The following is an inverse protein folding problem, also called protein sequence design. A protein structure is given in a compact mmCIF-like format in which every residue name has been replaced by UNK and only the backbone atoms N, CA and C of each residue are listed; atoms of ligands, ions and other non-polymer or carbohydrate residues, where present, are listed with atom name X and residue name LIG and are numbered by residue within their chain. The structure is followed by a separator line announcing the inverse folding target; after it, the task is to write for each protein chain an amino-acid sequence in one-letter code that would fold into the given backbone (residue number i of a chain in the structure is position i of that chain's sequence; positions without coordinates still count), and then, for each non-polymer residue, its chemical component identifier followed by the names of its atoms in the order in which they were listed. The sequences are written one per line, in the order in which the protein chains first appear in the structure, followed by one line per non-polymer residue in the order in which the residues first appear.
data_IF_427341782360
#
_entry.id   IF_427341782360
#
_cell.length_a   1.000
_cell.length_b   1.000
_cell.length_c   1.000
_cell.angle_alpha   90.00
_cell.angle_beta   90.00
_cell.angle_gamma   90.00
#
_symmetry.space_group_name_H-M   'P 1'
#
loop_
_entity.id
_entity.type
_entity.pdbx_description
1 polymer ?
#
# COMPACT_ATOMS: atom_id res chain seq x y z
N UNK A 1 16.40 -66.06 7.82
CA UNK A 1 16.99 -64.76 7.98
C UNK A 1 16.09 -63.50 7.25
N UNK A 2 15.14 -62.87 7.57
CA UNK A 2 14.39 -61.90 6.81
C UNK A 2 14.88 -60.54 7.16
N UNK A 3 15.70 -59.70 6.27
CA UNK A 3 16.16 -58.84 6.23
C UNK A 3 15.20 -57.65 5.97
N UNK A 4 14.24 -57.07 7.10
CA UNK A 4 13.21 -55.96 6.55
C UNK A 4 14.20 -54.34 6.83
N UNK A 5 14.20 -54.01 5.38
CA UNK A 5 14.68 -52.41 5.11
C UNK A 5 13.38 -51.46 5.56
N UNK A 6 13.32 -50.78 6.34
CA UNK A 6 12.30 -49.86 6.70
C UNK A 6 13.08 -48.78 6.26
N UNK A 7 12.36 -48.21 4.68
CA UNK A 7 12.22 -47.39 4.11
C UNK A 7 11.73 -45.44 4.96
N UNK A 8 12.31 -45.40 5.96
CA UNK A 8 12.00 -43.92 6.37
C UNK A 8 11.85 -42.49 4.88
N UNK A 9 10.58 -42.37 5.04
CA UNK A 9 10.07 -41.17 3.85
C UNK A 9 10.21 -39.95 4.87
N UNK A 10 11.22 -39.33 4.58
CA UNK A 10 11.53 -38.17 5.10
C UNK A 10 10.76 -37.07 4.48
N UNK A 11 9.73 -36.55 5.24
CA UNK A 11 8.67 -35.22 5.39
C UNK A 11 9.58 -34.56 4.21
N UNK A 12 9.22 -33.90 2.95
CA UNK A 12 9.76 -32.80 2.76
C UNK A 12 8.97 -31.58 3.64
N UNK A 13 8.79 -31.30 4.54
CA UNK A 13 7.68 -29.73 4.97
C UNK A 13 8.84 -28.39 4.07
N UNK A 14 8.36 -28.48 2.83
CA UNK A 14 8.79 -27.07 2.04
C UNK A 14 8.05 -25.90 3.21
N UNK A 15 9.00 -25.35 3.70
CA UNK A 15 9.36 -24.79 4.76
C UNK A 15 9.38 -23.17 3.67
N UNK A 16 7.91 -22.80 3.64
CA UNK A 16 8.28 -21.59 2.31
C UNK A 16 8.97 -20.32 3.30
N UNK A 17 10.12 -20.13 2.55
CA UNK A 17 11.20 -18.82 3.71
C UNK A 17 10.36 -17.63 3.16
N UNK A 18 9.43 -17.13 3.86
CA UNK A 18 8.85 -16.08 4.58
C UNK A 18 9.85 -15.00 3.97
N UNK A 19 10.27 -14.77 2.64
CA UNK A 19 11.01 -13.39 2.33
C UNK A 19 10.33 -12.47 2.61
N UNK A 20 10.78 -11.42 3.71
CA UNK A 20 10.61 -10.12 4.22
C UNK A 20 10.64 -9.44 3.23
N UNK A 21 9.43 -8.75 2.85
CA UNK A 21 9.39 -7.74 1.77
C UNK A 21 10.16 -6.54 2.40
N UNK A 22 10.78 -5.86 1.47
CA UNK A 22 11.91 -4.67 2.01
C UNK A 22 10.63 -3.31 1.69
N UNK A 23 10.05 -2.87 2.88
CA UNK A 23 9.42 -1.84 2.65
C UNK A 23 10.25 -0.27 2.86
N UNK A 24 9.84 0.57 1.76
CA UNK A 24 11.05 1.54 1.68
C UNK A 24 9.91 3.11 1.96
N UNK A 25 9.69 4.00 2.86
CA UNK A 25 9.20 5.01 3.21
C UNK A 25 9.60 6.15 2.49
N UNK A 26 8.88 7.14 1.56
CA UNK A 26 9.65 8.43 1.08
C UNK A 26 8.58 9.53 1.41
N UNK A 27 8.77 10.34 1.38
CA UNK A 27 7.54 11.42 1.90
C UNK A 27 7.83 12.70 0.40
N UNK A 28 7.31 12.38 -0.35
CA UNK A 28 7.05 13.03 -1.91
C UNK A 28 5.55 14.06 -2.06
N UNK A 29 6.07 15.04 -2.59
CA UNK A 29 5.05 16.27 -3.02
C UNK A 29 4.68 15.78 -4.51
N UNK A 30 3.66 14.98 -4.46
CA UNK A 30 3.62 14.44 -6.08
C UNK A 30 2.83 16.09 -7.16
N UNK A 31 3.18 15.40 -8.04
CA UNK A 31 2.69 16.26 -9.97
C UNK A 31 1.77 15.07 -9.97
N UNK A 32 0.71 15.24 -10.86
CA UNK A 32 0.34 14.47 -11.86
C UNK A 32 0.97 13.47 -12.80
N UNK A 33 2.33 13.72 -12.91
CA UNK A 33 3.19 13.05 -13.77
C UNK A 33 4.26 11.66 -13.06
N UNK A 34 3.71 10.98 -11.98
CA UNK A 34 4.48 9.79 -10.93
C UNK A 34 3.52 8.50 -11.52
N UNK A 35 2.47 8.62 -11.51
CA UNK A 35 2.00 6.83 -11.99
C UNK A 35 2.33 6.23 -12.93
N UNK A 36 3.00 5.45 -13.11
CA UNK A 36 3.34 4.73 -14.22
C UNK A 36 2.20 3.79 -14.68
N UNK A 37 2.43 3.11 -15.74
CA UNK A 37 1.37 2.05 -16.27
C UNK A 37 1.08 1.14 -15.29
N UNK A 38 0.03 0.69 -15.27
CA UNK A 38 0.31 -0.45 -13.31
C UNK A 38 -1.46 -0.90 -13.33
N UNK A 39 -2.28 -1.76 -12.63
CA UNK A 39 -3.27 -2.30 -11.81
C UNK A 39 -3.24 -1.35 -10.77
N UNK A 40 -4.25 -0.44 -10.49
CA UNK A 40 -4.29 0.22 -9.40
C UNK A 40 -5.73 -0.07 -8.43
N UNK A 41 -5.98 0.68 -7.03
CA UNK A 41 -7.12 0.19 -6.25
C UNK A 41 -6.79 1.52 -5.32
N UNK A 42 -8.23 1.72 -5.06
CA UNK A 42 -8.09 3.09 -4.21
C UNK A 42 -9.00 2.49 -2.95
N UNK A 43 -8.60 2.68 -1.41
CA UNK A 43 -9.48 2.35 -0.48
C UNK A 43 -10.62 2.62 -0.16
N UNK A 44 -11.49 2.29 -0.39
CA UNK A 44 -13.42 2.52 0.28
C UNK A 44 -13.18 2.63 1.36
N UNK A 45 -13.16 3.99 1.86
CA UNK A 45 -13.64 5.36 2.82
C UNK A 45 -14.95 4.85 3.35
N UNK A 46 -15.31 4.77 4.48
CA UNK A 46 -16.68 4.83 5.20
C UNK A 46 -16.88 6.15 5.16
N UNK A 47 -18.27 6.87 5.15
CA UNK A 47 -18.92 8.19 5.91
C UNK A 47 -18.53 8.58 7.16
N UNK A 48 -17.97 7.34 7.85
CA UNK A 48 -18.08 7.62 9.86
C UNK A 48 -16.18 7.89 9.24
N UNK A 49 -15.72 7.09 8.96
CA UNK A 49 -14.01 7.94 8.89
C UNK A 49 -13.60 9.24 8.45
N UNK A 50 -14.69 9.50 7.05
CA UNK A 50 -14.52 10.66 6.16
C UNK A 50 -15.21 11.62 7.26
N UNK A 51 -16.26 11.48 7.71
CA UNK A 51 -16.58 12.58 9.06
C UNK A 51 -15.76 12.76 10.13
N UNK A 52 -15.23 12.01 10.44
CA UNK A 52 -14.28 11.69 11.69
C UNK A 52 -12.79 12.53 11.72
N UNK A 53 -12.95 13.08 10.35
CA UNK A 53 -11.44 13.22 9.89
C UNK A 53 -10.36 11.88 10.53
N UNK A 54 -10.73 10.97 10.22
CA UNK A 54 -9.55 10.29 11.04
C UNK A 54 -8.50 9.52 10.19
N UNK A 55 -7.58 9.44 9.97
CA UNK A 55 -6.80 8.62 9.48
C UNK A 55 -6.84 6.76 9.87
N UNK A 56 -6.42 6.12 8.24
CA UNK A 56 -6.30 4.52 8.75
C UNK A 56 -5.08 4.24 9.36
N UNK A 57 -4.93 3.34 9.46
CA UNK A 57 -3.68 1.86 9.91
C UNK A 57 -2.91 1.97 8.88
N UNK A 58 -1.74 2.40 7.82
CA UNK A 58 -1.42 2.05 6.52
C UNK A 58 -1.29 0.78 7.11
N UNK A 59 0.05 0.74 8.03
CA UNK A 59 0.61 -0.28 8.65
C UNK A 59 -0.07 -1.49 8.45
N UNK A 60 -0.88 -1.23 9.27
CA UNK A 60 -1.84 -2.50 9.32
C UNK A 60 -3.11 -2.98 8.35
N UNK A 61 -3.28 -1.96 7.14
CA UNK A 61 -3.90 -2.41 6.28
C UNK A 61 -2.59 -3.28 4.99
N UNK A 62 -1.67 -2.54 5.43
CA UNK A 62 -0.40 -3.27 4.50
C UNK A 62 0.21 -4.39 4.55
N UNK A 63 0.33 -4.70 6.40
CA UNK A 63 0.87 -5.97 6.52
C UNK A 63 -0.46 -7.20 6.80
N UNK A 64 -1.80 -6.30 6.32
CA UNK A 64 -2.95 -7.28 6.16
C UNK A 64 -2.74 -8.16 4.69
N UNK A 65 -2.54 -6.96 3.82
CA UNK A 65 -2.85 -7.51 2.05
C UNK A 65 -1.28 -8.27 2.12
N UNK A 66 0.00 -7.81 2.77
CA UNK A 66 1.31 -8.83 2.26
C UNK A 66 0.58 -10.48 3.05
N UNK A 67 0.40 -10.27 3.92
CA UNK A 67 0.12 -11.39 4.74
C UNK A 67 -0.79 -12.85 4.00
N UNK A 68 -1.65 -12.47 3.44
CA UNK A 68 -2.96 -12.49 2.57
C UNK A 68 -1.87 -12.89 0.87
N UNK A 69 -0.87 -12.47 1.33
CA UNK A 69 0.24 -12.53 -0.51
C UNK A 69 -0.46 -12.09 -1.47
N UNK A 70 -0.75 -11.26 -1.40
CA UNK A 70 -1.33 -9.90 -2.48
C UNK A 70 -0.10 -8.83 -2.74
N UNK A 71 0.49 -9.20 -3.96
CA UNK A 71 1.87 -8.46 -4.23
C UNK A 71 1.50 -7.02 -4.35
N UNK A 72 1.85 -6.08 -3.83
CA UNK A 72 1.83 -4.79 -3.97
C UNK A 72 3.12 -4.27 -3.92
N UNK A 73 3.51 -3.48 -5.41
CA UNK A 73 4.44 -2.88 -5.46
C UNK A 73 4.95 -1.46 -4.86
N UNK A 74 3.62 -0.43 -4.94
CA UNK A 74 3.92 1.15 -4.47
C UNK A 74 2.47 1.37 -3.94
N UNK A 75 3.04 2.17 -3.16
CA UNK A 75 1.82 2.47 -2.13
C UNK A 75 1.97 3.85 -1.89
N UNK A 76 0.43 4.61 -2.11
CA UNK A 76 0.53 6.42 -1.95
C UNK A 76 -0.52 6.18 -0.90
N UNK A 77 -0.08 7.32 -0.10
CA UNK A 77 -0.93 7.85 0.87
C UNK A 77 -0.72 9.16 1.52
N UNK A 78 -2.31 9.64 1.52
CA UNK A 78 -2.19 11.06 1.90
C UNK A 78 -3.24 11.76 2.85
N UNK A 79 -2.61 11.55 4.06
CA UNK A 79 -3.74 11.83 5.13
C UNK A 79 -4.55 12.81 5.35
N UNK A 80 -5.64 12.93 6.00
CA UNK A 80 -6.49 14.31 6.30
C UNK A 80 -6.35 15.47 6.60
N UNK A 81 -5.03 15.47 7.38
CA UNK A 81 -4.68 16.53 7.52
C UNK A 81 -3.04 16.84 6.90
N UNK A 82 -2.47 17.02 5.92
CA UNK A 82 -1.69 17.15 5.16
C UNK A 82 -1.08 18.19 4.73
N UNK A 83 -0.11 18.81 5.17
CA UNK A 83 0.87 20.15 5.01
C UNK A 83 0.88 20.42 3.57
N UNK A 84 0.26 21.37 3.17
CA UNK A 84 0.25 22.15 2.12
C UNK A 84 1.52 23.42 1.84
N UNK A 85 2.45 22.88 0.73
CA UNK A 85 3.37 23.70 1.20
C UNK A 85 3.47 24.27 -0.37
N UNK A 86 3.07 25.63 -1.09
CA UNK A 86 3.43 25.99 -2.23
C UNK A 86 4.68 25.98 -2.73
N UNK A 87 4.80 26.20 -4.01
CA UNK A 87 5.88 25.93 -4.67
C UNK A 87 7.10 27.03 -4.79
N UNK A 88 8.41 27.12 -4.71
CA UNK A 88 9.25 28.11 -4.30
C UNK A 88 8.85 28.71 -3.09
N UNK A 89 7.88 27.89 -1.69
CA UNK A 89 8.03 29.16 -0.40
C UNK A 89 8.48 27.84 0.46
N UNK A 90 9.05 28.54 1.67
CA UNK A 90 9.30 27.60 2.70
C UNK A 90 8.27 27.56 4.19
N UNK A 91 7.02 28.00 3.35
CA UNK A 91 6.34 28.26 4.20
C UNK A 91 4.86 27.00 3.74
N UNK A 92 4.36 26.36 5.03
CA UNK A 92 4.17 25.02 4.66
C UNK A 92 2.35 25.40 5.57
N UNK A 93 1.20 24.85 5.30
CA UNK A 93 -0.08 25.03 5.91
C UNK A 93 -0.52 23.71 6.42
N UNK A 94 -1.37 23.48 7.28
CA UNK A 94 -1.99 21.92 7.34
C UNK A 94 -3.14 22.75 6.78
N UNK A 95 -3.76 21.88 5.64
CA UNK A 95 -5.12 21.98 5.03
C UNK A 95 -5.78 20.37 5.31
N UNK A 96 -6.99 20.74 5.70
CA UNK A 96 -8.02 19.61 5.70
C UNK A 96 -8.70 18.96 4.35
N UNK A 97 -8.04 18.20 3.92
CA UNK A 97 -8.60 17.36 2.46
C UNK A 97 -9.03 16.38 2.94
N UNK A 98 -9.68 15.30 1.81
CA UNK A 98 -10.33 13.92 2.10
C UNK A 98 -9.04 13.03 2.16
N UNK A 99 -8.28 12.26 2.87
CA UNK A 99 -7.50 11.38 2.50
C UNK A 99 -7.16 10.69 1.31
N UNK A 100 -6.56 10.13 0.63
CA UNK A 100 -6.30 9.26 0.00
C UNK A 100 -5.30 7.71 -0.02
N UNK A 101 -5.68 6.74 -0.04
CA UNK A 101 -4.84 5.76 -0.19
C UNK A 101 -4.91 4.43 -1.31
N UNK A 102 -4.10 4.38 -1.83
CA UNK A 102 -4.14 4.25 -3.42
C UNK A 102 -3.34 2.99 -3.24
N UNK A 103 -3.10 1.81 -3.93
CA UNK A 103 -2.35 0.50 -3.65
C UNK A 103 -1.89 0.40 -5.41
N UNK A 104 -0.85 0.02 -5.99
CA UNK A 104 -0.07 -0.72 -7.20
C UNK A 104 0.17 -1.98 -6.93
N UNK A 105 -0.81 -3.20 -7.94
CA UNK A 105 -0.50 -4.55 -7.62
C UNK A 105 0.36 -4.99 -9.15
N UNK A 106 0.94 -6.06 -9.60
CA UNK A 106 1.10 -6.91 -10.30
C UNK A 106 0.21 -7.38 -10.95
N UNK A 107 -0.99 -7.81 -10.51
CA UNK A 107 -1.97 -8.59 -11.10
C UNK A 107 -3.24 -8.13 -10.27
N UNK A 108 -4.16 -8.61 -10.94
CA UNK A 108 -5.78 -8.12 -10.67
C UNK A 108 -6.19 -8.77 -9.87
N UNK A 109 -7.04 -8.53 -8.65
CA UNK A 109 -6.85 -9.24 -7.27
C UNK A 109 -8.27 -8.30 -7.03
N UNK A 110 -9.42 -9.34 -6.72
CA UNK A 110 -10.82 -9.24 -6.14
C UNK A 110 -10.55 -8.58 -4.18
N UNK A 111 -10.35 -7.11 -4.30
CA UNK A 111 -10.28 -6.73 -2.47
C UNK A 111 -11.58 -5.87 -2.05
N UNK A 112 -11.71 -6.12 -0.72
CA UNK A 112 -13.22 -5.72 -0.57
C UNK A 112 -13.24 -4.68 -0.32
N UNK A 113 -12.06 -4.36 0.85
CA UNK A 113 -12.00 -2.72 1.09
C UNK A 113 -11.67 -1.61 -0.14
N UNK A 114 -10.92 -2.04 -1.58
CA UNK A 114 -10.76 -1.56 -2.54
C UNK A 114 -11.53 -1.54 -3.82
N UNK A 115 -11.48 -0.28 -4.57
CA UNK A 115 -11.73 -0.15 -5.70
C UNK A 115 -10.86 -0.07 -7.19
N UNK A 116 -11.13 -0.86 -7.44
CA UNK A 116 -10.00 -0.50 -9.15
C UNK A 116 -10.62 0.72 -9.90
N UNK A 117 -9.15 1.26 -10.17
CA UNK A 117 -9.43 2.70 -10.78
C UNK A 117 -8.43 2.59 -12.19
N UNK A 118 -8.59 3.63 -13.02
CA UNK A 118 -8.09 3.88 -14.09
C UNK A 118 -6.84 4.94 -14.48
N UNK A 119 -7.45 5.88 -13.36
CA UNK A 119 -6.24 6.89 -13.53
C UNK A 119 -6.38 7.41 -11.71
N UNK A 120 -5.26 6.62 -11.05
CA UNK A 120 -4.86 7.01 -10.26
C UNK A 120 -4.47 8.67 -9.96
N UNK A 121 -5.31 9.15 -8.97
CA UNK A 121 -4.73 10.70 -8.36
C UNK A 121 -5.14 10.87 -6.98
N UNK A 122 -4.33 11.82 -6.54
CA UNK A 122 -3.92 11.54 -5.12
C UNK A 122 -4.43 13.27 -4.47
N UNK A 123 -4.42 13.94 -5.56
CA UNK A 123 -4.52 15.59 -5.30
C UNK A 123 -3.91 16.09 -5.86
N UNK A 124 -4.16 17.56 -5.75
CA UNK A 124 -2.87 18.57 -6.57
C UNK A 124 -2.42 19.16 -5.59
N UNK A 125 -1.19 19.78 -6.55
CA UNK A 125 0.00 19.89 -6.22
C UNK A 125 0.06 20.80 -4.64
N UNK A 126 1.35 19.96 -3.63
CA UNK A 126 2.12 20.78 -2.43
C UNK A 126 1.14 20.21 -1.38
N UNK A 127 0.81 18.92 -1.68
CA UNK A 127 0.30 18.26 -0.22
C UNK A 127 1.64 16.82 -0.17
N UNK A 128 2.20 16.97 1.47
CA UNK A 128 3.11 15.72 1.51
C UNK A 128 2.68 14.56 1.32
N UNK A 129 2.75 13.35 0.65
CA UNK A 129 2.34 12.21 0.70
C UNK A 129 3.11 11.04 0.98
N UNK A 130 3.06 10.16 1.56
CA UNK A 130 3.71 9.10 2.27
C UNK A 130 3.37 8.47 0.43
N UNK A 131 4.58 7.48 0.08
CA UNK A 131 5.11 6.64 -0.96
C UNK A 131 5.88 5.60 -0.33
N UNK A 132 5.41 4.63 -0.38
CA UNK A 132 5.58 3.08 0.38
C UNK A 132 6.03 2.19 -1.34
N UNK A 133 7.81 2.06 -1.70
CA UNK A 133 7.95 1.24 -2.13
C UNK A 133 8.29 -0.27 -1.69
N UNK A 134 7.48 -1.29 -2.09
CA UNK A 134 8.03 -2.52 -1.79
C UNK A 134 8.39 -3.50 -2.88
N UNK A 135 9.66 -4.41 -1.99
CA UNK A 135 10.44 -4.92 -3.14
C UNK A 135 10.90 -6.74 -2.60
#
# INVERSE_FOLDING_TARGET
MKTIFLILIFGMIFVSGCAKEKITLTVENLNDKQFTEGIYYEYKYSDEELKGLKDINVDLILNNLIQNNIKITDVWYKSYAASCCPPDTNRCMTAIVNPVFIIKLDEETELNNFIKINEPKIGWCAYAIAHYKIK
#
